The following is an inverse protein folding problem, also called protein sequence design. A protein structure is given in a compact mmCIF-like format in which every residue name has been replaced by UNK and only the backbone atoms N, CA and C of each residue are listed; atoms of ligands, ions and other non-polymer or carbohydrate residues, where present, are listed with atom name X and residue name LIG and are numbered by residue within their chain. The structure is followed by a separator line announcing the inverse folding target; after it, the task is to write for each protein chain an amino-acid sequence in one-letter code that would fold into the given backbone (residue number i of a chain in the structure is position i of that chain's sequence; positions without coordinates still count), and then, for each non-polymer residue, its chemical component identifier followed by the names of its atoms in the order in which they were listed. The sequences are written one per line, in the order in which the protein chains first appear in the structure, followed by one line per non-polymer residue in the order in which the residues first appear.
data_IF_780650222985
#
_entry.id   IF_780650222985
#
_cell.length_a   1.000
_cell.length_b   1.000
_cell.length_c   1.000
_cell.angle_alpha   90.00
_cell.angle_beta   90.00
_cell.angle_gamma   90.00
#
_symmetry.space_group_name_H-M   'P 1'
#
loop_
_entity.id
_entity.type
_entity.pdbx_description
1 polymer ?
#
# COMPACT_ATOMS: atom_id res chain seq x y z
N UNK A 1 55.05 -12.51 -25.76
CA UNK A 1 53.65 -13.14 -25.38
C UNK A 1 53.11 -13.74 -23.91
N UNK A 2 54.08 -13.75 -22.74
CA UNK A 2 53.46 -14.18 -21.77
C UNK A 2 53.13 -12.63 -20.67
N UNK A 3 53.53 -11.52 -21.12
CA UNK A 3 53.20 -10.39 -20.70
C UNK A 3 51.53 -9.82 -21.18
N UNK A 4 51.08 -10.42 -22.68
CA UNK A 4 49.73 -10.26 -22.91
C UNK A 4 48.73 -10.92 -22.23
N UNK A 5 48.98 -12.21 -21.86
CA UNK A 5 48.26 -13.16 -20.89
C UNK A 5 48.06 -12.03 -19.49
N UNK A 6 48.57 -11.74 -18.83
CA UNK A 6 48.76 -11.53 -17.88
C UNK A 6 47.66 -9.63 -17.84
N UNK A 7 47.78 -8.85 -18.76
CA UNK A 7 47.02 -8.41 -18.76
C UNK A 7 45.79 -7.81 -19.50
N UNK A 8 45.06 -9.71 -19.98
CA UNK A 8 43.53 -9.87 -20.29
C UNK A 8 43.23 -10.40 -19.07
N UNK A 9 44.19 -11.30 -17.91
CA UNK A 9 43.97 -11.69 -17.22
C UNK A 9 43.36 -10.61 -15.79
N UNK A 10 44.16 -9.52 -16.03
CA UNK A 10 43.75 -8.47 -14.71
C UNK A 10 42.71 -7.51 -15.24
N UNK A 11 42.75 -7.60 -16.09
CA UNK A 11 41.24 -7.21 -17.11
C UNK A 11 39.98 -7.67 -16.43
N UNK A 12 40.27 -8.83 -17.35
CA UNK A 12 39.33 -10.05 -16.73
C UNK A 12 38.67 -10.29 -15.36
N UNK A 13 39.85 -10.23 -14.46
CA UNK A 13 39.62 -10.13 -13.25
C UNK A 13 38.92 -8.81 -12.66
N UNK A 14 39.39 -7.64 -13.07
CA UNK A 14 38.31 -6.13 -12.60
C UNK A 14 37.18 -6.24 -13.22
N UNK A 15 37.10 -7.08 -14.27
CA UNK A 15 35.65 -6.93 -15.08
C UNK A 15 34.60 -8.12 -14.15
N UNK A 16 35.27 -9.37 -13.80
CA UNK A 16 34.59 -9.57 -12.39
C UNK A 16 33.93 -8.99 -11.45
N UNK A 17 34.77 -8.60 -11.04
CA UNK A 17 34.40 -7.63 -9.56
C UNK A 17 33.75 -6.68 -9.85
N UNK A 18 34.02 -5.96 -10.94
CA UNK A 18 32.52 -4.66 -11.53
C UNK A 18 31.16 -5.28 -11.48
N UNK A 19 31.47 -7.26 -11.99
CA UNK A 19 30.15 -7.35 -12.35
C UNK A 19 29.55 -8.02 -11.06
N UNK A 20 29.83 -7.66 -9.98
CA UNK A 20 29.54 -7.94 -8.57
C UNK A 20 28.23 -7.36 -8.46
N UNK A 21 27.45 -6.93 -8.73
CA UNK A 21 26.08 -6.23 -8.61
C UNK A 21 25.49 -7.14 -7.73
N UNK A 22 24.90 -6.75 -6.90
CA UNK A 22 24.01 -7.71 -5.74
C UNK A 22 22.12 -6.98 -6.34
N UNK A 23 22.13 -8.31 -6.88
CA UNK A 23 20.51 -8.77 -7.00
C UNK A 23 19.89 -8.67 -5.47
N UNK A 24 19.19 -7.62 -5.27
CA UNK A 24 18.78 -8.02 -3.73
C UNK A 24 17.25 -8.68 -4.03
N UNK A 25 17.02 -9.78 -3.84
CA UNK A 25 15.53 -10.48 -3.85
C UNK A 25 14.62 -9.49 -2.79
N UNK A 26 13.25 -9.17 -3.17
CA UNK A 26 12.49 -8.13 -2.75
C UNK A 26 11.75 -9.13 -1.52
N UNK A 27 12.48 -8.53 0.07
CA UNK A 27 11.64 -9.44 1.00
C UNK A 27 10.68 -9.46 1.16
N UNK A 28 9.96 -10.53 1.42
CA UNK A 28 8.05 -10.82 1.90
C UNK A 28 8.60 -10.34 3.30
N UNK A 29 7.15 -9.53 3.46
CA UNK A 29 6.57 -9.46 4.83
C UNK A 29 5.06 -9.87 5.33
N UNK A 30 5.28 -10.34 6.03
CA UNK A 30 3.63 -10.19 6.87
C UNK A 30 3.26 -9.63 7.40
N UNK A 31 2.28 -8.30 7.32
CA UNK A 31 1.58 -7.23 7.33
C UNK A 31 0.50 -7.27 8.53
N UNK A 32 0.53 -6.97 9.89
CA UNK A 32 -0.56 -6.93 10.61
C UNK A 32 -0.98 -6.04 11.44
N UNK A 33 -2.09 -5.41 11.23
CA UNK A 33 -2.84 -4.16 11.11
C UNK A 33 -3.91 -4.27 12.44
N UNK A 34 -4.16 -2.91 13.52
CA UNK A 34 -5.28 -2.92 14.24
C UNK A 34 -5.61 -1.48 14.36
N UNK A 35 -6.60 -1.03 14.28
CA UNK A 35 -7.33 0.39 14.28
C UNK A 35 -8.34 0.08 15.16
N UNK A 36 -8.06 1.43 15.69
CA UNK A 36 -9.32 1.53 17.17
C UNK A 36 -9.49 2.84 17.30
N UNK A 37 -10.50 3.43 18.00
CA UNK A 37 -11.27 4.29 18.75
C UNK A 37 -11.02 4.31 19.90
N UNK A 38 -10.45 5.80 20.49
CA UNK A 38 -10.58 5.70 22.16
C UNK A 38 -11.58 6.95 22.73
N UNK A 39 -12.66 5.81 23.39
CA UNK A 39 -13.37 6.67 23.72
C UNK A 39 -13.52 7.38 25.19
N UNK A 40 -12.74 7.64 25.35
CA UNK A 40 -12.23 8.60 26.89
C UNK A 40 -11.43 9.56 26.73
N UNK A 41 -11.50 10.17 25.57
CA UNK A 41 -10.82 11.54 25.42
C UNK A 41 -11.35 13.28 25.89
N UNK A 42 -10.31 13.23 27.07
CA UNK A 42 -10.92 14.53 27.25
C UNK A 42 -9.74 15.44 26.44
N UNK A 43 -9.70 15.81 24.98
CA UNK A 43 -9.41 16.62 24.58
C UNK A 43 -10.35 17.89 23.46
N UNK A 44 -9.69 19.18 24.11
CA UNK A 44 -10.83 20.05 23.24
C UNK A 44 -10.13 20.52 22.28
N UNK A 45 -9.71 19.92 21.57
CA UNK A 45 -8.94 19.66 19.98
C UNK A 45 -9.63 19.30 19.06
N UNK A 46 -9.35 20.58 17.94
CA UNK A 46 -10.15 20.76 16.46
C UNK A 46 -9.34 20.12 15.36
N UNK A 47 -10.14 19.41 14.58
CA UNK A 47 -9.18 18.45 13.65
C UNK A 47 -9.17 19.39 12.60
N UNK A 48 -8.39 18.79 11.21
CA UNK A 48 -8.75 19.23 10.07
C UNK A 48 -9.79 18.78 9.08
N UNK A 49 -10.43 19.97 8.24
CA UNK A 49 -11.27 18.96 7.24
C UNK A 49 -10.88 18.03 6.73
N UNK A 50 -11.93 17.08 6.45
CA UNK A 50 -11.30 16.30 5.28
C UNK A 50 -11.52 17.18 3.46
N UNK A 51 -10.12 17.10 2.78
CA UNK A 51 -10.41 17.58 1.54
C UNK A 51 -10.08 16.62 0.44
N UNK A 52 -11.33 16.11 -0.01
CA UNK A 52 -11.61 14.99 -0.94
C UNK A 52 -10.19 15.04 -1.68
N UNK A 53 -9.49 13.73 -1.75
CA UNK A 53 -8.54 13.32 -2.89
C UNK A 53 -8.71 14.07 -4.11
N UNK A 54 -8.15 15.31 -4.77
CA UNK A 54 -8.20 16.09 -5.57
C UNK A 54 -7.56 14.59 -6.75
N UNK A 55 -8.23 14.30 -7.72
CA UNK A 55 -7.58 13.51 -8.98
C UNK A 55 -6.86 15.09 -9.99
N UNK A 56 -6.26 15.04 -9.77
CA UNK A 56 -5.49 15.63 -11.01
C UNK A 56 -5.55 17.31 -11.23
N UNK A 57 -4.60 18.12 -11.10
CA UNK A 57 -4.02 19.20 -11.42
C UNK A 57 -3.64 18.79 -12.77
N UNK A 58 -4.98 19.12 -13.90
CA UNK A 58 -4.62 19.34 -15.11
C UNK A 58 -5.11 20.40 -15.12
N UNK A 59 -4.00 21.39 -15.59
CA UNK A 59 -4.03 22.93 -16.23
C UNK A 59 -5.17 23.18 -17.54
N UNK A 60 -5.92 23.96 -17.24
CA UNK A 60 -6.98 23.98 -18.40
C UNK A 60 -6.28 25.64 -19.23
N UNK A 61 -5.88 24.59 -20.64
CA UNK A 61 -5.64 25.66 -21.20
C UNK A 61 -5.62 24.77 -23.10
N UNK A 62 -6.84 25.43 -23.41
CA UNK A 62 -7.03 24.89 -25.17
C UNK A 62 -8.19 24.85 -25.61
N UNK A 63 -8.76 25.70 -26.42
CA UNK A 63 -10.31 25.55 -26.77
C UNK A 63 -10.93 24.59 -27.71
N UNK A 64 -11.77 24.33 -27.38
CA UNK A 64 -12.74 23.31 -28.16
C UNK A 64 -12.96 23.57 -29.50
N UNK A 65 -12.51 22.08 -30.66
CA UNK A 65 -12.87 22.41 -31.65
C UNK A 65 -13.03 21.00 -32.46
N UNK A 66 -14.24 20.61 -33.18
CA UNK A 66 -15.01 19.73 -33.51
C UNK A 66 -14.26 18.92 -34.18
N UNK A 67 -13.92 17.22 -34.67
CA UNK A 67 -13.78 16.37 -35.40
C UNK A 67 -13.98 15.12 -34.86
N UNK A 68 -14.76 13.88 -35.84
CA UNK A 68 -15.14 13.12 -35.27
C UNK A 68 -13.88 11.74 -35.84
N UNK A 69 -14.25 10.28 -35.51
CA UNK A 69 -13.30 9.65 -34.55
C UNK A 69 -12.02 8.62 -35.57
N UNK A 70 -11.24 8.78 -34.57
CA UNK A 70 -10.17 8.13 -35.11
C UNK A 70 -9.66 7.49 -33.99
N UNK A 71 -9.45 5.65 -33.87
CA UNK A 71 -8.93 4.65 -33.22
C UNK A 71 -7.83 5.17 -32.79
N UNK A 72 -7.76 5.52 -31.13
CA UNK A 72 -6.52 5.04 -30.12
C UNK A 72 -6.98 4.95 -28.73
N UNK A 73 -6.48 3.76 -28.49
CA UNK A 73 -6.49 3.02 -26.88
C UNK A 73 -6.18 4.01 -26.01
N UNK A 74 -6.93 3.76 -24.90
CA UNK A 74 -6.86 4.26 -23.67
C UNK A 74 -5.45 3.53 -23.37
N UNK A 75 -4.52 4.35 -23.30
CA UNK A 75 -3.31 4.18 -21.74
C UNK A 75 -4.22 4.46 -20.58
N UNK A 76 -4.41 3.41 -19.71
CA UNK A 76 -4.96 3.39 -18.38
C UNK A 76 -3.93 2.79 -17.90
N UNK A 77 -2.75 4.22 -17.16
CA UNK A 77 -1.97 3.66 -15.96
C UNK A 77 -3.18 3.71 -14.90
N UNK A 78 -3.32 2.60 -14.58
CA UNK A 78 -3.84 2.23 -13.06
C UNK A 78 -2.80 1.99 -12.52
N UNK A 79 -2.93 2.89 -11.31
CA UNK A 79 -2.14 2.18 -10.40
C UNK A 79 -3.01 1.76 -9.44
N UNK A 80 -2.79 0.74 -9.57
CA UNK A 80 -3.67 -0.61 -8.95
C UNK A 80 -3.91 -0.08 -7.38
N UNK A 81 -5.20 -0.22 -7.39
CA UNK A 81 -5.51 -0.05 -5.67
C UNK A 81 -4.98 -1.50 -5.44
N UNK A 82 -4.47 -1.67 -4.26
CA UNK A 82 -4.33 -2.74 -3.61
C UNK A 82 -4.75 -3.13 -2.03
N UNK A 83 -5.73 -3.77 -2.18
CA UNK A 83 -6.20 -3.91 -0.81
C UNK A 83 -6.07 -5.87 -0.38
N UNK A 84 -5.80 -5.53 1.40
CA UNK A 84 -5.08 -6.56 2.41
C UNK A 84 -5.57 -7.92 1.59
N UNK A 85 -7.01 -8.45 1.36
CA UNK A 85 -7.39 -9.39 1.34
C UNK A 85 -7.55 -9.99 -0.70
N UNK A 86 -6.61 -9.71 -1.14
CA UNK A 86 -6.76 -9.68 -2.01
C UNK A 86 -5.77 -10.64 -2.71
N UNK A 87 -5.85 -12.29 -3.41
CA UNK A 87 -4.68 -12.98 -4.13
C UNK A 87 -4.35 -12.60 -5.30
N UNK A 88 -3.07 -11.61 -5.28
CA UNK A 88 -2.38 -11.35 -5.98
C UNK A 88 -0.89 -11.51 -6.25
N UNK A 89 0.11 -11.23 -7.20
CA UNK A 89 1.38 -11.50 -7.03
C UNK A 89 2.32 -10.35 -6.02
N UNK A 90 1.46 -9.38 -5.68
CA UNK A 90 1.69 -8.12 -4.77
C UNK A 90 1.41 -8.62 -3.27
N UNK A 91 0.15 -9.10 -3.62
CA UNK A 91 -0.68 -9.30 -1.95
C UNK A 91 -1.27 -10.55 -1.71
N UNK A 92 -1.16 -11.04 -0.93
CA UNK A 92 -1.76 -12.61 -0.36
C UNK A 92 -2.26 -12.13 1.10
N UNK A 93 -3.90 -12.81 1.36
CA UNK A 93 -4.30 -12.36 2.33
C UNK A 93 -3.57 -13.57 3.35
N UNK A 94 -3.68 -12.90 4.81
CA UNK A 94 -3.09 -13.61 5.99
C UNK A 94 -3.81 -13.80 7.52
N UNK A 95 -3.29 -14.69 8.22
CA UNK A 95 -4.25 -15.13 9.23
C UNK A 95 -3.50 -13.81 10.46
N UNK A 96 -4.51 -13.34 11.02
CA UNK A 96 -4.59 -12.50 11.99
C UNK A 96 -4.03 -13.34 13.56
N UNK A 97 -2.45 -13.60 13.59
CA UNK A 97 -1.59 -14.38 14.63
C UNK A 97 -1.24 -13.44 15.59
N UNK A 98 -0.51 -12.51 15.20
CA UNK A 98 0.46 -12.02 15.89
C UNK A 98 0.27 -10.86 16.72
N UNK A 99 -0.83 -10.04 16.76
CA UNK A 99 -1.86 -9.09 17.59
C UNK A 99 -2.76 -9.12 17.86
N UNK A 100 -3.53 -10.65 18.25
CA UNK A 100 -4.70 -11.66 18.55
C UNK A 100 -4.83 -11.11 20.53
N UNK A 101 -3.58 -11.28 20.72
CA UNK A 101 -3.21 -10.80 22.26
C UNK A 101 -3.23 -8.91 22.31
N UNK A 102 -3.13 -8.35 21.62
CA UNK A 102 -3.38 -6.64 22.12
C UNK A 102 -4.75 -6.85 21.45
N UNK A 103 -5.17 -7.10 20.17
CA UNK A 103 -6.83 -7.17 19.63
C UNK A 103 -7.28 -7.44 20.95
N UNK A 104 -7.59 -8.18 22.00
CA UNK A 104 -8.44 -8.34 22.69
C UNK A 104 -8.00 -8.03 24.04
N UNK A 105 -7.11 -7.51 24.50
CA UNK A 105 -6.41 -6.64 25.47
C UNK A 105 -7.16 -5.47 25.46
N UNK A 106 -7.58 -4.84 24.15
CA UNK A 106 -7.91 -3.68 23.15
C UNK A 106 -9.58 -3.52 23.79
N UNK A 107 -10.18 -4.72 23.40
CA UNK A 107 -11.39 -4.70 23.42
C UNK A 107 -12.08 -5.05 24.78
N UNK A 108 -10.98 -5.85 26.00
CA UNK A 108 -11.83 -5.65 27.21
C UNK A 108 -11.70 -4.75 27.70
N UNK A 109 -11.12 -3.51 27.42
CA UNK A 109 -10.80 -2.08 27.77
C UNK A 109 -12.37 -1.15 27.02
N UNK A 110 -12.69 -0.56 28.44
CA UNK A 110 -14.17 0.46 28.10
C UNK A 110 -13.38 1.49 27.53
N UNK A 111 -12.31 1.95 27.20
CA UNK A 111 -11.74 2.92 27.11
C UNK A 111 -11.95 2.97 25.27
N UNK A 112 -11.12 1.58 25.13
CA UNK A 112 -11.24 1.49 22.92
C UNK A 112 -12.10 0.59 22.67
N UNK A 113 -12.14 0.72 21.34
CA UNK A 113 -13.16 0.47 20.50
C UNK A 113 -12.38 -0.13 18.97
N UNK A 114 -12.11 -1.71 18.88
CA UNK A 114 -11.38 -1.91 17.52
C UNK A 114 -12.46 -2.31 16.38
N UNK A 115 -11.92 -1.28 15.53
CA UNK A 115 -12.57 -1.37 14.28
C UNK A 115 -12.15 -1.71 12.71
N UNK A 116 -10.89 -2.37 13.41
CA UNK A 116 -10.34 -2.73 11.89
C UNK A 116 -9.03 -3.39 12.49
N UNK A 117 -9.15 -4.96 12.08
CA UNK A 117 -8.04 -5.91 12.13
C UNK A 117 -7.84 -6.84 11.20
N UNK A 118 -6.48 -6.75 10.66
CA UNK A 118 -6.43 -7.73 9.04
C UNK A 118 -4.95 -7.70 8.94
N UNK A 119 -4.76 -8.96 8.69
CA UNK A 119 -2.86 -9.46 8.14
C UNK A 119 -3.11 -9.50 6.52
N UNK A 120 -2.25 -9.49 6.26
CA UNK A 120 -1.74 -9.54 4.82
C UNK A 120 -0.01 -9.54 4.30
N UNK A 121 0.37 -10.00 3.03
CA UNK A 121 1.44 -10.24 2.70
C UNK A 121 1.97 -9.46 1.82
N UNK A 122 2.96 -8.76 1.69
CA UNK A 122 3.36 -7.95 0.61
C UNK A 122 5.16 -8.19 0.16
N UNK A 123 5.68 -7.95 -0.54
CA UNK A 123 6.71 -7.36 -0.54
C UNK A 123 7.34 -5.72 -0.24
N UNK A 124 8.29 -5.89 0.31
CA UNK A 124 8.47 -4.30 0.80
C UNK A 124 9.50 -3.59 -0.39
N UNK A 125 9.29 -2.90 -1.51
CA UNK A 125 10.12 -2.48 -2.15
C UNK A 125 10.88 -1.00 -1.92
N UNK A 126 11.03 -0.60 -2.63
CA UNK A 126 11.97 0.59 -2.53
C UNK A 126 11.11 1.96 -2.85
N UNK A 127 10.94 2.94 -2.26
CA UNK A 127 10.50 4.03 -1.86
C UNK A 127 10.06 4.50 -3.60
N UNK A 128 10.84 4.47 -4.62
CA UNK A 128 10.31 4.91 -5.94
C UNK A 128 9.07 3.85 -6.99
N UNK A 129 9.20 2.17 -6.37
CA UNK A 129 8.67 1.21 -6.43
C UNK A 129 7.06 0.93 -5.23
N UNK A 130 7.11 1.90 -4.73
CA UNK A 130 6.35 1.30 -3.36
C UNK A 130 4.66 1.06 -4.05
N UNK A 131 4.15 0.61 -3.06
CA UNK A 131 2.62 -0.01 -3.27
C UNK A 131 2.27 0.60 -2.15
N UNK A 132 1.07 1.48 -2.61
CA UNK A 132 -0.31 1.71 -1.51
C UNK A 132 -1.29 0.34 -1.35
N UNK A 133 -1.53 0.16 -0.43
CA UNK A 133 -2.57 -0.72 0.25
C UNK A 133 -3.58 0.14 1.21
N UNK A 134 -4.98 -0.01 0.36
CA UNK A 134 -6.24 0.86 0.59
C UNK A 134 -6.79 -0.48 1.86
N UNK A 135 -7.11 0.70 2.73
CA UNK A 135 -7.54 -0.23 4.47
C UNK A 135 -9.08 0.97 4.18
N UNK A 136 -10.12 -0.51 4.14
CA UNK A 136 -11.16 -0.02 4.66
C UNK A 136 -12.07 -1.27 5.39
N UNK A 137 -12.33 -0.80 6.77
CA UNK A 137 -13.26 -1.51 7.75
C UNK A 137 -14.01 -1.87 7.32
N UNK A 138 -14.83 -2.86 7.34
CA UNK A 138 -16.51 -3.67 7.27
C UNK A 138 -17.39 -2.77 7.38
N UNK A 139 -17.22 -2.19 8.33
CA UNK A 139 -18.29 -1.13 9.54
C UNK A 139 -17.91 0.28 8.47
N UNK A 140 -17.34 0.79 7.73
CA UNK A 140 -16.87 1.95 6.73
C UNK A 140 -16.67 2.89 8.01
N UNK A 141 -15.94 2.84 9.03
CA UNK A 141 -15.71 3.74 9.89
C UNK A 141 -14.18 3.64 9.77
N UNK A 142 -13.39 3.27 8.92
CA UNK A 142 -11.59 3.26 9.13
C UNK A 142 -11.85 3.42 7.16
N UNK A 143 -11.51 4.55 6.61
CA UNK A 143 -10.87 4.50 5.77
C UNK A 143 -9.33 4.80 5.43
N UNK A 144 -8.75 4.60 4.46
CA UNK A 144 -7.04 5.36 4.14
C UNK A 144 -6.70 4.37 3.75
N UNK A 145 -5.14 4.67 3.89
CA UNK A 145 -4.07 3.68 2.81
C UNK A 145 -3.03 3.81 3.98
N UNK A 146 -2.05 2.16 3.23
CA UNK A 146 -0.51 2.75 4.09
C UNK A 146 0.18 2.47 2.78
N UNK A 147 1.55 2.81 3.11
CA UNK A 147 2.71 2.95 2.16
C UNK A 147 3.57 2.07 3.40
N UNK A 148 4.15 0.80 2.89
CA UNK A 148 5.25 0.44 3.68
C UNK A 148 6.60 -0.02 2.36
N UNK A 149 7.37 1.29 2.19
CA UNK A 149 8.74 0.97 1.69
C UNK A 149 9.99 0.79 2.26
N UNK A 150 10.72 0.83 2.19
CA UNK A 150 12.62 0.13 2.09
C UNK A 150 13.38 1.57 1.58
N UNK A 151 14.36 2.02 2.00
CA UNK A 151 15.17 2.76 1.97
C UNK A 151 16.18 2.57 2.38
N UNK A 152 16.79 3.27 3.31
CA UNK A 152 18.39 2.73 4.43
C UNK A 152 17.45 1.45 5.34
N UNK A 153 16.57 2.13 5.44
CA UNK A 153 15.66 1.32 7.06
C UNK A 153 14.09 0.90 6.42
N UNK A 154 12.66 0.49 6.90
CA UNK A 154 11.69 -0.08 6.81
C UNK A 154 11.37 1.10 7.03
N UNK A 155 10.24 1.95 6.18
CA UNK A 155 9.08 2.94 6.95
C UNK A 155 8.41 2.69 6.59
N UNK A 156 6.70 2.77 7.65
CA UNK A 156 5.57 2.71 7.26
C UNK A 156 4.67 4.11 7.26
N UNK A 157 4.20 4.42 6.39
CA UNK A 157 3.42 5.51 6.28
C UNK A 157 1.56 5.25 6.53
N UNK A 158 1.33 5.80 7.60
CA UNK A 158 -0.32 5.77 7.54
C UNK A 158 -1.23 6.81 7.37
N UNK A 159 -2.12 6.57 6.31
CA UNK A 159 -3.16 7.89 6.38
C UNK A 159 -4.56 7.48 6.24
N UNK A 160 -4.81 7.72 7.60
CA UNK A 160 -6.29 6.85 8.19
C UNK A 160 -7.10 7.76 8.66
N UNK A 161 -8.60 7.97 8.44
CA UNK A 161 -10.06 8.41 8.87
C UNK A 161 -10.71 7.61 9.65
N UNK A 162 -10.84 8.55 10.68
CA UNK A 162 -12.00 7.34 11.34
C UNK A 162 -13.20 8.04 10.82
N UNK A 163 -14.35 7.72 10.26
CA UNK A 163 -15.54 7.88 9.81
C UNK A 163 -16.66 8.09 11.00
N UNK A 164 -16.87 9.10 11.61
CA UNK A 164 -18.25 9.25 12.64
C UNK A 164 -19.33 10.00 12.45
N UNK A 165 -19.37 10.30 11.21
CA UNK A 165 -20.41 11.16 10.74
C UNK A 165 -21.51 10.63 9.25
N UNK A 166 -21.27 9.27 9.25
CA UNK A 166 -21.61 8.72 7.70
C UNK A 166 -22.91 8.94 7.49
N UNK A 167 -24.07 9.50 8.40
CA UNK A 167 -25.57 9.90 8.38
C UNK A 167 -25.81 11.44 8.53
N UNK A 168 -24.98 12.47 7.70
CA UNK A 168 -25.52 13.66 6.96
C UNK A 168 -26.93 13.56 6.12
N UNK A 169 -27.65 12.76 6.56
CA UNK A 169 -28.81 13.00 5.50
C UNK A 169 -29.02 14.55 5.20
N UNK A 170 -28.84 14.84 3.88
CA UNK A 170 -29.33 15.95 3.04
C UNK A 170 -30.64 15.73 2.81
N UNK A 171 -31.62 15.71 4.14
CA UNK A 171 -33.28 16.04 3.93
C UNK A 171 -33.41 17.20 4.24
N UNK A 172 -32.66 18.48 4.58
CA UNK A 172 -33.05 19.55 5.17
C UNK A 172 -33.39 20.77 4.19
N UNK A 173 -34.35 21.27 3.61
CA UNK A 173 -34.72 22.25 2.88
C UNK A 173 -33.96 23.44 3.24
N UNK A 174 -32.94 23.33 4.38
CA UNK A 174 -32.15 24.66 5.30
C UNK A 174 -30.90 24.87 4.97
N UNK A 175 -30.18 24.60 3.85
CA UNK A 175 -28.73 25.06 3.33
C UNK A 175 -28.82 25.69 1.79
N UNK A 176 -29.61 26.80 1.69
CA UNK A 176 -30.02 27.36 0.69
C UNK A 176 -30.14 28.72 2.26
N UNK A 177 -28.87 29.12 2.34
CA UNK A 177 -28.85 30.75 2.78
C UNK A 177 -29.28 31.59 1.44
N UNK A 178 -29.86 32.55 1.33
CA UNK A 178 -30.19 33.77 0.29
C UNK A 178 -28.99 34.00 -0.20
N UNK A 179 -27.93 34.18 0.32
CA UNK A 179 -26.27 35.10 0.80
C UNK A 179 -24.86 34.82 1.26
N UNK A 180 -25.38 33.19 0.64
CA UNK A 180 -23.74 32.21 0.97
C UNK A 180 -23.08 31.84 1.98
N UNK A 181 -22.99 30.99 2.00
CA UNK A 181 -21.89 29.86 2.78
C UNK A 181 -22.21 29.81 4.30
N UNK A 182 -22.57 28.64 5.48
CA UNK A 182 -21.59 27.82 5.03
C UNK A 182 -22.34 26.16 5.24
N UNK A 183 -21.36 25.79 4.83
CA UNK A 183 -21.95 23.88 4.91
C UNK A 183 -20.84 23.14 6.02
N UNK A 184 -21.52 22.61 6.89
CA UNK A 184 -20.90 21.95 8.41
C UNK A 184 -20.08 20.97 7.65
N UNK A 185 -18.96 20.80 7.59
CA UNK A 185 -18.47 19.65 6.65
C UNK A 185 -17.77 18.81 7.76
N UNK A 186 -17.99 17.20 7.60
CA UNK A 186 -18.12 16.99 9.28
C UNK A 186 -16.22 16.34 9.19
N UNK A 187 -16.05 16.66 10.63
CA UNK A 187 -14.50 17.09 11.39
C UNK A 187 -14.44 15.42 11.53
N UNK A 188 -13.67 14.33 10.60
CA UNK A 188 -13.75 13.71 11.05
C UNK A 188 -11.98 13.22 11.51
N UNK A 189 -11.95 12.60 12.67
CA UNK A 189 -10.57 12.25 13.17
C UNK A 189 -9.40 11.77 11.66
N UNK A 190 -8.21 12.66 11.83
CA UNK A 190 -7.19 12.11 10.87
C UNK A 190 -5.97 11.52 11.32
N UNK A 191 -5.83 10.06 11.26
CA UNK A 191 -3.84 10.10 11.66
C UNK A 191 -3.03 9.68 10.31
N UNK A 192 -2.37 10.87 10.31
CA UNK A 192 -1.21 10.77 9.66
C UNK A 192 0.04 10.92 10.00
N UNK A 193 0.56 10.19 9.55
CA UNK A 193 2.07 9.47 10.38
C UNK A 193 2.63 8.76 9.56
N UNK A 194 4.03 9.02 9.52
CA UNK A 194 5.57 8.45 8.44
C UNK A 194 6.46 7.94 9.84
N UNK A 195 6.87 6.93 9.46
CA UNK A 195 8.22 6.30 10.61
C UNK A 195 8.75 5.08 10.18
N UNK A 196 9.48 5.71 10.64
CA UNK A 196 11.13 4.30 10.59
C UNK A 196 10.80 3.00 11.37
N UNK A 197 10.21 2.06 11.29
CA UNK A 197 10.04 0.75 11.70
C UNK A 197 11.31 -0.47 11.81
N UNK A 198 11.19 -1.91 12.65
CA UNK A 198 11.94 -2.67 12.74
C UNK A 198 10.88 -3.71 12.48
N UNK A 199 11.75 -5.05 12.20
CA UNK A 199 10.96 -6.43 11.91
C UNK A 199 10.68 -7.22 13.24
N UNK A 200 9.33 -7.59 13.61
CA UNK A 200 9.55 -8.09 14.55
C UNK A 200 8.66 -7.27 15.50
N UNK A 201 8.54 -6.12 15.57
CA UNK A 201 8.68 -4.61 16.63
C UNK A 201 7.22 -4.57 16.39
N UNK A 202 6.45 -3.96 17.77
CA UNK A 202 5.17 -3.66 17.70
C UNK A 202 5.20 -2.26 17.52
N UNK A 203 4.67 -1.43 16.71
CA UNK A 203 4.60 0.18 16.83
C UNK A 203 3.89 0.82 16.92
N UNK A 204 3.47 1.77 17.64
CA UNK A 204 1.76 2.60 17.89
C UNK A 204 1.67 3.60 17.18
N UNK A 205 0.70 4.37 16.42
CA UNK A 205 1.06 5.10 15.96
C UNK A 205 -0.24 5.90 16.73
N UNK A 206 -0.47 7.38 17.41
CA UNK A 206 -1.26 7.49 18.38
C UNK A 206 -1.78 9.08 17.52
N UNK A 207 -3.72 8.97 18.36
CA UNK A 207 -4.20 10.10 17.99
C UNK A 207 -4.93 10.70 19.03
N UNK A 208 -5.22 11.29 18.94
CA UNK A 208 -5.92 11.54 20.52
C UNK A 208 -7.44 11.33 20.38
N UNK A 209 -7.96 10.51 19.34
CA UNK A 209 -9.50 9.91 18.90
C UNK A 209 -9.28 9.06 18.63
N UNK A 210 -8.23 8.19 17.90
CA UNK A 210 -7.75 7.14 17.21
C UNK A 210 -6.49 6.03 17.33
N UNK A 211 -6.59 5.26 17.54
CA UNK A 211 -4.87 4.89 17.41
C UNK A 211 -4.48 3.93 16.30
N UNK A 212 -3.50 3.01 16.23
CA UNK A 212 -2.90 2.33 15.34
C UNK A 212 -1.79 1.60 15.61
N UNK A 213 -2.16 -0.03 15.51
CA UNK A 213 -0.83 -1.42 16.11
C UNK A 213 -0.60 -1.54 14.78
N UNK A 214 0.82 -1.48 14.58
CA UNK A 214 1.56 -2.02 13.23
C UNK A 214 2.77 -2.86 13.70
N UNK A 215 2.61 -4.43 13.31
CA UNK A 215 3.79 -5.16 13.22
C UNK A 215 4.07 -5.60 11.61
N UNK A 216 5.14 -6.00 11.59
CA UNK A 216 5.95 -6.49 10.53
C UNK A 216 6.83 -7.31 11.01
N UNK A 217 6.69 -8.52 10.22
CA UNK A 217 6.87 -10.09 10.21
C UNK A 217 7.74 -10.31 9.17
N UNK A 218 8.95 -10.76 8.95
CA UNK A 218 9.66 -11.16 7.23
C UNK A 218 9.49 -12.30 7.25
N UNK A 219 8.65 -12.89 5.78
CA UNK A 219 8.23 -14.08 5.60
C UNK A 219 9.18 -14.75 4.39
N UNK A 220 9.53 -16.04 3.68
CA UNK A 220 9.54 -16.44 2.61
C UNK A 220 8.75 -16.00 1.55
N UNK A 221 9.53 -15.94 0.36
CA UNK A 221 8.00 -15.88 -1.24
C UNK A 221 6.85 -16.78 -0.65
N UNK A 222 5.48 -16.25 -0.42
CA UNK A 222 4.57 -17.44 -0.68
C UNK A 222 4.36 -18.29 -1.81
N UNK A 223 4.18 -19.48 -1.25
CA UNK A 223 3.97 -20.39 -2.07
C UNK A 223 3.45 -20.44 -3.85
N UNK A 224 1.90 -19.67 -3.27
CA UNK A 224 1.15 -19.21 -4.72
C UNK A 224 1.08 -18.19 -5.28
N UNK A 225 2.53 -17.22 -5.20
CA UNK A 225 3.03 -16.55 -5.86
C UNK A 225 4.33 -17.77 -6.34
N UNK A 226 5.09 -18.62 -6.35
CA UNK A 226 6.15 -18.88 -6.67
C UNK A 226 5.31 -19.99 -7.90
N UNK A 227 4.55 -20.62 -7.61
CA UNK A 227 3.33 -21.47 -8.13
C UNK A 227 3.11 -20.32 -9.86
N UNK A 228 2.94 -19.52 -9.33
CA UNK A 228 2.00 -18.59 -10.41
C UNK A 228 3.35 -18.07 -11.75
N UNK A 229 4.92 -17.82 -10.79
CA UNK A 229 5.82 -17.32 -11.95
C UNK A 229 6.17 -19.02 -12.55
N UNK A 230 6.46 -19.76 -11.87
CA UNK A 230 6.39 -21.25 -12.51
C UNK A 230 5.60 -21.66 -13.38
N UNK A 231 4.43 -21.24 -13.23
CA UNK A 231 3.61 -21.50 -14.83
C UNK A 231 3.50 -20.78 -15.79
N UNK A 232 3.93 -18.89 -15.27
CA UNK A 232 4.29 -18.17 -16.68
C UNK A 232 5.46 -18.47 -17.35
N UNK A 233 6.38 -18.95 -16.35
CA UNK A 233 8.23 -19.59 -17.36
C UNK A 233 7.28 -20.97 -17.70
N UNK A 234 6.56 -21.59 -17.78
CA UNK A 234 6.59 -23.11 -18.42
C UNK A 234 5.54 -22.56 -19.84
N UNK A 235 5.04 -21.85 -19.93
CA UNK A 235 4.60 -20.96 -21.07
C UNK A 235 4.88 -20.13 -22.16
N UNK A 236 6.47 -20.01 -21.88
CA UNK A 236 7.23 -18.81 -22.78
C UNK A 236 8.30 -19.86 -23.62
N UNK A 237 8.06 -21.17 -23.57
CA UNK A 237 9.00 -22.00 -24.31
C UNK A 237 8.43 -22.67 -25.68
N UNK A 238 8.67 -22.25 -26.67
CA UNK A 238 8.10 -22.90 -27.96
C UNK A 238 8.70 -24.33 -27.53
N UNK A 239 8.01 -25.00 -27.73
CA UNK A 239 8.84 -26.66 -28.43
C UNK A 239 9.10 -26.45 -29.65
N UNK A 240 10.31 -26.08 -30.02
CA UNK A 240 10.61 -25.45 -31.30
C UNK A 240 12.34 -27.14 -31.66
N UNK A 241 11.46 -28.42 -32.02
CA UNK A 241 12.57 -28.96 -32.83
C UNK A 241 12.05 -30.57 -32.77
N UNK A 242 10.90 -30.79 -33.56
CA UNK A 242 10.39 -31.72 -33.99
C UNK A 242 11.23 -31.75 -35.52
N UNK A 243 12.42 -31.95 -35.54
CA UNK A 243 13.25 -31.92 -36.58
C UNK A 243 12.59 -33.13 -37.56
N UNK A 244 12.12 -32.59 -38.60
CA UNK A 244 11.40 -33.38 -40.17
C UNK A 244 12.81 -33.55 -40.61
N UNK A 245 13.31 -34.32 -40.45
CA UNK A 245 14.36 -35.57 -41.80
C UNK A 245 13.14 -35.84 -42.59
N UNK A 246 13.37 -35.18 -43.77
CA UNK A 246 12.40 -36.05 -44.96
C UNK A 246 13.69 -36.85 -45.91
N UNK A 247 13.77 -38.07 -46.25
CA UNK A 247 14.14 -38.74 -47.39
C UNK A 247 13.74 -38.08 -48.80
#
# INVERSE_FOLDING_TARGET
MKSQYYIVQVILSACLLLLSFQLHAEQWYHVELIVFEQLDTITDEQWPEMTEFSTSELSADTEISLSQPDTTEPLINSETELLPDMETSLIQPATTDSLNNAALRLSQSSRYQVHYHNAWQQPIMTKHNEKTVIINSDNDLIKGNIRLYKETYLHAALDLWLIQNTEVQINSWSDFSPEGEVVEVPRNPHLEESRRVRTKKLYFFDHPKMGALLQLTPIETPEAVLVDLEQLETYSLPTEAESTVSE
#
